data_IF_999744413173
#
_entry.id   IF_999744413173
#
_cell.length_a   1.000
_cell.length_b   1.000
_cell.length_c   1.000
_cell.angle_alpha   90.00
_cell.angle_beta   90.00
_cell.angle_gamma   90.00
#
_symmetry.space_group_name_H-M   'P 1'
#
loop_
_entity.id
_entity.type
_entity.pdbx_description
1 polymer ?
#
# COMPACT_ATOMS: atom_id res chain seq x y z
N UNK A 1 -47.80 43.63 -29.27
CA UNK A 1 -46.51 42.67 -30.14
C UNK A 1 -45.39 43.08 -29.61
N UNK A 2 -44.91 42.39 -28.70
CA UNK A 2 -43.76 42.19 -27.51
C UNK A 2 -42.64 42.76 -28.20
N UNK A 3 -41.81 43.56 -27.04
CA UNK A 3 -39.93 43.93 -27.62
C UNK A 3 -39.87 44.15 -25.82
N UNK A 4 -38.53 43.21 -26.23
CA UNK A 4 -37.65 42.99 -25.03
C UNK A 4 -38.05 42.81 -23.99
N UNK A 5 -37.62 41.45 -22.76
CA UNK A 5 -36.45 42.01 -21.81
C UNK A 5 -35.56 40.75 -21.84
N UNK A 6 -33.87 40.91 -22.28
CA UNK A 6 -32.93 40.36 -21.57
C UNK A 6 -32.62 40.76 -20.69
N UNK A 7 -31.53 40.09 -19.45
CA UNK A 7 -31.16 40.84 -18.71
C UNK A 7 -31.69 40.53 -17.19
N UNK A 8 -31.70 39.73 -15.88
CA UNK A 8 -30.46 39.05 -15.29
C UNK A 8 -30.82 38.40 -14.57
N UNK A 9 -30.65 36.94 -14.45
CA UNK A 9 -30.52 35.66 -13.87
C UNK A 9 -29.78 34.87 -14.46
N UNK A 10 -28.72 35.29 -13.76
CA UNK A 10 -27.15 34.29 -13.54
C UNK A 10 -26.56 35.05 -13.32
N UNK A 11 -25.66 34.40 -12.19
CA UNK A 11 -25.15 34.65 -11.16
C UNK A 11 -25.93 35.21 -10.10
N UNK A 12 -26.81 34.01 -8.89
CA UNK A 12 -25.81 33.93 -7.95
C UNK A 12 -25.86 32.11 -7.52
N UNK A 13 -25.41 31.46 -8.47
CA UNK A 13 -25.50 30.31 -7.79
C UNK A 13 -23.91 29.50 -8.07
N UNK A 14 -22.90 30.05 -8.96
CA UNK A 14 -21.70 30.22 -8.66
C UNK A 14 -20.48 30.14 -7.30
N UNK A 15 -20.95 31.24 -6.46
CA UNK A 15 -20.37 31.45 -5.71
C UNK A 15 -20.62 30.49 -3.95
N UNK A 16 -21.64 29.49 -3.82
CA UNK A 16 -22.06 28.80 -2.90
C UNK A 16 -21.41 27.49 -3.23
N UNK A 17 -20.49 27.01 -3.93
CA UNK A 17 -19.87 25.87 -4.50
C UNK A 17 -18.05 26.04 -3.68
N UNK A 18 -17.65 27.13 -3.45
CA UNK A 18 -16.13 27.94 -3.57
C UNK A 18 -16.00 27.70 -1.81
N UNK A 19 -17.49 27.58 -0.79
CA UNK A 19 -17.14 27.25 0.87
C UNK A 19 -16.63 26.14 1.12
N UNK A 20 -16.40 24.86 0.22
CA UNK A 20 -16.21 23.32 1.16
C UNK A 20 -14.45 23.37 0.73
N UNK A 21 -13.68 24.10 0.76
CA UNK A 21 -12.57 23.96 0.98
C UNK A 21 -12.41 23.74 2.63
N UNK A 22 -12.71 22.40 2.76
CA UNK A 22 -12.67 22.61 4.39
C UNK A 22 -11.26 22.26 4.69
N UNK A 23 -10.87 23.03 5.33
CA UNK A 23 -9.03 22.78 5.39
C UNK A 23 -8.80 21.16 5.65
N UNK A 24 -8.26 20.37 5.22
CA UNK A 24 -7.85 19.26 6.01
C UNK A 24 -6.69 20.09 6.79
N UNK A 25 -7.07 19.42 7.82
CA UNK A 25 -5.87 19.52 9.08
C UNK A 25 -4.43 18.64 8.70
N UNK A 26 -3.65 19.53 8.09
CA UNK A 26 -2.29 18.99 7.49
C UNK A 26 -1.81 18.99 8.98
N UNK A 27 -1.05 17.80 9.06
CA UNK A 27 -0.08 17.37 10.01
C UNK A 27 1.47 17.15 9.78
N UNK A 28 2.27 17.64 10.37
CA UNK A 28 3.88 17.36 10.21
C UNK A 28 4.32 15.70 10.70
N UNK A 29 4.85 15.31 9.45
CA UNK A 29 5.30 13.07 9.57
C UNK A 29 6.02 13.36 9.46
N UNK A 30 7.34 12.34 10.32
CA UNK A 30 8.82 12.33 9.91
C UNK A 30 8.64 11.16 8.63
N UNK A 31 9.73 11.98 7.84
CA UNK A 31 10.00 11.37 6.10
C UNK A 31 11.60 11.17 6.50
N UNK A 32 11.49 9.62 6.10
CA UNK A 32 12.97 8.92 5.96
C UNK A 32 12.96 7.69 5.30
N UNK A 33 13.83 7.28 4.50
CA UNK A 33 14.07 5.82 4.49
C UNK A 33 15.47 5.15 4.98
N UNK A 34 15.69 4.57 5.33
CA UNK A 34 16.82 3.35 6.00
C UNK A 34 18.00 3.79 4.26
N UNK A 35 18.62 4.27 4.71
CA UNK A 35 20.25 4.57 3.03
C UNK A 35 20.27 3.52 2.25
N UNK A 36 20.09 2.02 3.44
CA UNK A 36 20.09 0.96 1.92
C UNK A 36 19.14 0.72 1.47
N UNK A 37 18.18 1.01 1.07
CA UNK A 37 16.72 1.06 0.24
C UNK A 37 16.80 1.95 -0.62
N UNK A 38 17.93 2.64 -0.86
CA UNK A 38 18.15 3.83 -2.22
C UNK A 38 18.47 3.07 -3.47
N UNK A 39 19.39 1.83 -3.80
CA UNK A 39 19.38 1.44 -4.57
C UNK A 39 18.10 -0.08 -4.36
N UNK A 40 17.68 0.06 -3.74
CA UNK A 40 16.37 -1.40 -3.43
C UNK A 40 15.17 -1.29 -3.32
N UNK A 41 14.85 0.30 -3.48
CA UNK A 41 13.40 1.06 -3.06
C UNK A 41 12.24 0.11 -3.80
N UNK A 42 12.52 -1.15 -4.71
CA UNK A 42 11.82 -2.10 -5.52
C UNK A 42 11.22 -2.78 -4.58
N UNK A 43 11.87 -2.85 -3.15
CA UNK A 43 11.60 -3.86 -2.29
C UNK A 43 10.24 -3.59 -1.38
N UNK A 44 10.20 -2.19 -1.56
CA UNK A 44 9.11 -1.29 -0.69
C UNK A 44 7.76 -1.57 -1.15
N UNK A 45 7.38 -1.82 -2.89
CA UNK A 45 6.59 -1.69 -3.42
C UNK A 45 5.61 -0.01 -3.17
N UNK A 46 6.30 0.79 -2.69
CA UNK A 46 5.89 1.89 -2.76
C UNK A 46 6.48 3.28 -3.84
N UNK A 47 5.61 4.27 -3.94
CA UNK A 47 5.90 5.11 -4.91
C UNK A 47 7.47 5.64 -4.75
N UNK A 48 8.24 6.37 -6.37
CA UNK A 48 9.45 6.95 -5.96
C UNK A 48 9.49 7.87 -4.96
N UNK A 49 10.13 7.72 -4.01
CA UNK A 49 10.98 9.05 -3.14
C UNK A 49 11.89 10.15 -3.66
N UNK A 50 12.30 11.31 -3.08
CA UNK A 50 13.36 12.20 -3.36
C UNK A 50 14.67 11.41 -2.17
N UNK A 51 16.07 11.67 -3.27
CA UNK A 51 17.00 11.09 -2.72
C UNK A 51 17.24 12.07 -1.17
N UNK A 52 16.44 12.87 -0.65
CA UNK A 52 16.97 13.50 0.82
C UNK A 52 16.07 13.13 1.93
N UNK A 53 15.01 11.62 1.43
CA UNK A 53 14.48 10.21 2.14
C UNK A 53 15.69 9.78 3.02
N UNK A 54 16.20 9.38 1.81
CA UNK A 54 17.69 8.12 2.47
C UNK A 54 18.62 8.85 3.91
N UNK A 55 18.82 7.88 4.86
CA UNK A 55 19.27 8.38 5.66
C UNK A 55 19.57 7.38 6.64
N UNK A 56 20.60 7.40 7.18
CA UNK A 56 21.19 5.62 8.40
C UNK A 56 20.47 6.09 9.77
N UNK A 57 19.86 6.92 9.88
CA UNK A 57 19.43 7.65 11.10
C UNK A 57 17.40 7.04 11.40
N UNK A 58 16.86 6.90 10.01
CA UNK A 58 15.65 6.25 10.16
C UNK A 58 14.96 5.48 10.90
N UNK A 59 15.59 4.33 11.57
CA UNK A 59 15.17 3.84 12.63
C UNK A 59 15.21 4.32 14.07
N UNK A 60 15.66 5.49 14.01
CA UNK A 60 16.06 6.25 15.34
C UNK A 60 14.81 7.05 15.84
N UNK A 61 14.80 7.66 16.85
CA UNK A 61 13.92 8.85 17.03
C UNK A 61 14.00 9.63 16.12
N UNK A 62 12.86 10.20 15.79
CA UNK A 62 12.58 11.71 14.66
C UNK A 62 12.82 13.09 14.64
N UNK A 63 13.66 13.10 16.15
CA UNK A 63 14.36 14.45 16.46
C UNK A 63 15.28 14.84 15.62
N UNK A 64 15.91 14.24 15.00
CA UNK A 64 16.74 14.43 13.72
C UNK A 64 16.43 14.30 12.29
N UNK A 65 14.56 14.24 11.97
CA UNK A 65 14.54 13.67 10.98
C UNK A 65 13.62 14.96 9.93
N UNK A 66 13.83 14.92 8.89
CA UNK A 66 12.80 15.78 8.32
C UNK A 66 11.80 15.50 8.13
N UNK A 67 10.76 16.50 8.01
CA UNK A 67 9.30 16.90 8.76
C UNK A 67 8.29 17.05 7.12
N UNK A 68 7.43 16.64 6.60
CA UNK A 68 6.69 16.94 5.74
C UNK A 68 5.20 17.27 6.19
N UNK A 69 4.59 17.92 5.16
CA UNK A 69 3.34 18.25 6.13
C UNK A 69 2.58 17.41 5.11
N UNK A 70 1.68 16.59 5.72
CA UNK A 70 0.59 15.44 5.07
C UNK A 70 -0.55 16.15 5.45
N UNK A 71 -1.58 15.97 4.14
CA UNK A 71 -2.72 16.22 3.68
C UNK A 71 -3.84 14.55 4.47
N UNK A 72 -3.05 13.53 5.29
CA UNK A 72 -3.73 12.69 5.66
C UNK A 72 -2.95 11.99 6.71
N UNK A 73 -2.53 10.36 7.10
CA UNK A 73 -2.14 9.81 8.36
C UNK A 73 -0.72 9.99 7.96
N UNK A 74 0.04 9.91 8.88
CA UNK A 74 1.60 9.58 8.91
C UNK A 74 1.50 7.92 8.53
N UNK A 75 2.53 7.34 7.91
CA UNK A 75 2.97 6.40 7.80
C UNK A 75 4.16 6.01 7.58
N UNK A 76 4.16 3.95 8.71
CA UNK A 76 5.69 3.72 8.71
C UNK A 76 5.53 2.52 8.55
N UNK A 77 6.52 1.97 7.54
CA UNK A 77 7.27 0.68 7.23
C UNK A 77 8.20 0.23 7.31
N UNK A 78 8.07 -0.88 8.35
CA UNK A 78 9.21 -1.57 8.90
C UNK A 78 9.52 -3.30 8.59
N UNK A 79 10.21 -4.06 7.85
CA UNK A 79 10.92 -5.00 7.64
C UNK A 79 12.31 -5.43 7.34
N UNK A 80 12.10 -6.47 7.63
CA UNK A 80 13.55 -7.34 7.36
C UNK A 80 14.44 -7.67 6.01
N UNK A 81 15.15 -7.15 5.62
CA UNK A 81 15.46 -7.19 4.47
C UNK A 81 15.87 -9.03 4.28
N UNK A 82 15.23 -9.14 2.81
CA UNK A 82 15.45 -10.40 2.73
C UNK A 82 16.47 -10.77 1.77
N UNK A 83 17.69 -10.41 1.86
CA UNK A 83 18.74 -10.66 1.10
C UNK A 83 19.72 -11.44 2.57
N UNK A 84 19.47 -11.11 3.62
CA UNK A 84 19.85 -11.45 4.74
C UNK A 84 19.30 -12.57 6.08
N UNK A 85 17.64 -12.87 5.03
CA UNK A 85 17.28 -14.04 6.21
C UNK A 85 18.61 -15.18 4.94
N UNK A 86 18.50 -15.93 6.18
CA UNK A 86 19.00 -17.33 6.07
C UNK A 86 19.56 -18.17 7.54
N UNK A 87 19.79 -19.55 7.16
CA UNK A 87 20.58 -20.12 8.26
C UNK A 87 21.62 -19.63 9.36
N UNK A 88 22.02 -19.27 8.84
CA UNK A 88 22.91 -18.49 9.28
C UNK A 88 23.54 -17.49 9.71
N UNK A 89 22.39 -16.77 9.77
CA UNK A 89 22.09 -15.13 10.15
C UNK A 89 21.12 -14.96 11.36
N UNK A 90 20.82 -14.26 12.75
CA UNK A 90 20.48 -14.50 13.53
C UNK A 90 19.63 -13.63 13.84
N UNK A 91 19.84 -12.36 13.24
CA UNK A 91 18.66 -11.08 12.86
C UNK A 91 19.23 -10.33 11.47
N UNK A 92 18.06 -10.99 10.79
CA UNK A 92 18.50 -9.74 9.40
C UNK A 92 18.29 -8.07 9.97
N UNK A 93 19.24 -7.54 9.35
CA UNK A 93 19.17 -5.90 8.89
C UNK A 93 17.90 -5.75 9.20
N UNK A 94 16.94 -4.45 9.75
CA UNK A 94 15.89 -4.08 8.84
C UNK A 94 15.72 -2.93 8.37
N UNK A 95 15.05 -2.57 7.35
CA UNK A 95 14.76 -1.61 7.00
C UNK A 95 13.70 -0.81 7.46
N UNK A 96 13.36 0.65 7.47
CA UNK A 96 12.55 1.09 8.07
C UNK A 96 11.89 2.34 6.37
N UNK A 97 10.60 2.82 6.75
CA UNK A 97 9.82 3.51 5.47
C UNK A 97 9.24 4.55 6.84
N UNK A 98 9.19 6.02 6.35
CA UNK A 98 8.37 6.77 7.32
C UNK A 98 7.91 8.41 6.33
N UNK A 99 6.74 8.13 6.46
CA UNK A 99 6.79 9.81 5.13
C UNK A 99 4.84 10.22 5.64
N UNK A 100 4.24 10.97 4.83
CA UNK A 100 2.81 10.94 4.06
C UNK A 100 2.35 9.93 3.51
N UNK A 101 1.32 8.95 4.53
CA UNK A 101 0.77 7.75 3.63
C UNK A 101 0.62 8.29 2.53
N UNK A 102 -0.21 8.86 1.99
CA UNK A 102 -0.80 9.55 0.63
C UNK A 102 0.72 9.68 -0.16
N UNK A 103 1.57 10.11 -0.11
CA UNK A 103 2.53 10.52 -0.55
C UNK A 103 3.39 9.48 -1.03
N UNK A 104 3.47 8.28 -0.13
CA UNK A 104 4.04 7.19 -0.46
C UNK A 104 3.06 5.97 -1.44
N UNK A 105 2.10 6.13 -1.13
CA UNK A 105 0.95 5.03 -1.83
C UNK A 105 -0.09 5.56 -2.84
N UNK A 106 0.19 6.75 -3.02
CA UNK A 106 -1.06 7.09 -3.56
C UNK A 106 -2.73 6.12 -3.39
N UNK A 107 -2.76 6.03 -2.44
CA UNK A 107 -3.77 5.90 -1.74
C UNK A 107 -4.46 6.80 -0.68
N UNK A 108 -5.44 7.27 -1.14
CA UNK A 108 -6.28 8.11 0.30
C UNK A 108 -6.78 6.92 1.58
N UNK A 109 -6.65 7.21 2.48
CA UNK A 109 -7.07 6.29 3.87
C UNK A 109 -7.77 7.63 4.61
N UNK A 110 -8.78 7.07 5.33
CA UNK A 110 -8.62 7.28 7.15
C UNK A 110 -8.60 6.24 7.87
N UNK A 111 -7.89 5.58 7.93
CA UNK A 111 -7.18 5.11 8.79
C UNK A 111 -6.20 5.35 9.60
N UNK A 112 -6.41 5.62 10.60
CA UNK A 112 -5.27 6.15 11.91
C UNK A 112 -5.82 7.58 11.61
N UNK A 113 -6.80 8.05 10.82
CA UNK A 113 -7.28 9.57 11.24
C UNK A 113 -8.30 9.58 12.48
N UNK A 114 -8.01 10.18 13.57
CA UNK A 114 -8.91 10.59 14.36
C UNK A 114 -9.80 11.49 14.01
N UNK A 115 -11.03 11.24 13.11
CA UNK A 115 -12.19 12.21 12.80
C UNK A 115 -13.16 11.87 13.88
N UNK A 116 -13.04 12.15 14.67
CA UNK A 116 -14.06 11.65 16.09
C UNK A 116 -15.29 12.89 15.31
N UNK A 117 -16.18 12.35 14.89
CA UNK A 117 -17.39 13.04 15.22
C UNK A 117 -18.39 12.39 15.09
N UNK A 118 -17.97 10.95 15.95
CA UNK A 118 -19.04 10.13 16.50
C UNK A 118 -18.22 9.63 17.61
N UNK A 119 -18.73 9.85 19.19
CA UNK A 119 -18.22 10.24 20.93
C UNK A 119 -18.41 8.99 21.40
N UNK A 120 -17.17 7.59 20.20
CA UNK A 120 -16.71 7.15 20.82
C UNK A 120 -15.57 7.46 21.53
N UNK A 121 -14.89 7.45 22.55
CA UNK A 121 -13.69 7.97 23.34
C UNK A 121 -12.19 6.78 24.14
N UNK A 122 -13.31 5.55 23.13
CA UNK A 122 -12.26 4.54 24.02
C UNK A 122 -11.49 3.84 22.99
N UNK A 123 -11.06 4.43 21.63
CA UNK A 123 -10.07 3.72 21.02
C UNK A 123 -9.51 4.54 20.04
N UNK A 124 -8.82 5.55 20.99
CA UNK A 124 -7.54 6.48 19.85
C UNK A 124 -6.47 5.26 19.41
N UNK A 125 -6.53 4.70 18.30
CA UNK A 125 -5.72 3.68 17.51
C UNK A 125 -5.26 4.16 16.15
N UNK A 126 -3.70 3.76 16.34
CA UNK A 126 -2.79 3.44 15.35
C UNK A 126 -2.88 2.48 14.66
N UNK A 127 -3.49 2.57 13.62
CA UNK A 127 -3.64 0.85 12.31
C UNK A 127 -2.48 0.63 12.41
N UNK A 128 -2.31 -0.24 13.06
CA UNK A 128 -1.03 -1.20 12.73
C UNK A 128 -1.25 -2.75 12.42
N UNK A 129 -0.40 -3.28 11.49
CA UNK A 129 -0.42 -4.50 11.23
C UNK A 129 1.17 -5.65 11.16
N UNK A 130 1.29 -6.55 11.38
CA UNK A 130 2.02 -6.93 11.47
C UNK A 130 2.07 -8.72 10.79
N UNK A 131 3.01 -9.21 9.83
CA UNK A 131 3.12 -10.52 9.58
C UNK A 131 4.89 -10.95 9.49
N UNK A 132 4.87 -12.11 10.17
CA UNK A 132 6.00 -12.35 10.51
C UNK A 132 6.33 -13.69 9.62
N UNK A 133 5.71 -13.59 8.73
CA UNK A 133 5.90 -14.46 7.08
C UNK A 133 5.69 -13.73 6.46
N UNK A 134 5.98 -12.73 6.02
CA UNK A 134 5.39 -11.90 4.73
C UNK A 134 6.62 -12.22 3.66
N UNK A 135 6.16 -12.79 2.33
CA UNK A 135 6.88 -13.31 1.28
C UNK A 135 7.42 -12.35 0.66
N UNK A 136 8.71 -11.80 0.32
CA UNK A 136 9.44 -11.23 -0.42
C UNK A 136 10.46 -12.16 -1.07
N UNK A 137 10.95 -11.57 -2.33
CA UNK A 137 12.32 -12.02 -3.29
C UNK A 137 13.21 -11.03 -2.34
N UNK A 138 14.46 -12.16 -2.40
CA UNK A 138 15.43 -11.92 -2.27
C UNK A 138 16.42 -11.59 -3.65
N UNK A 139 17.53 -10.90 -3.73
CA UNK A 139 18.30 -10.63 -4.51
C UNK A 139 19.01 -11.39 -5.90
N UNK A 140 18.65 -13.07 -5.05
CA UNK A 140 18.49 -14.11 -6.16
C UNK A 140 16.90 -14.70 -7.00
N UNK A 141 16.08 -13.91 -6.66
CA UNK A 141 14.86 -14.06 -6.69
C UNK A 141 14.27 -15.45 -6.28
N UNK A 142 14.51 -16.33 -5.12
CA UNK A 142 13.77 -16.56 -3.85
C UNK A 142 12.77 -16.11 -3.28
N UNK A 143 11.93 -16.86 -2.88
CA UNK A 143 11.24 -16.42 -2.07
C UNK A 143 11.54 -16.75 -0.86
N UNK A 144 11.79 -15.51 0.50
CA UNK A 144 11.96 -15.84 1.31
C UNK A 144 11.12 -15.50 2.38
N UNK A 145 10.00 -15.68 4.00
CA UNK A 145 9.76 -15.49 4.76
C UNK A 145 10.11 -14.13 5.22
N UNK A 146 9.65 -12.76 5.48
CA UNK A 146 10.45 -11.54 6.32
C UNK A 146 9.47 -11.47 7.62
N UNK A 147 9.51 -10.69 8.47
CA UNK A 147 8.96 -10.07 9.48
C UNK A 147 8.82 -8.83 8.87
N UNK A 148 7.92 -8.10 8.77
CA UNK A 148 7.14 -6.89 8.18
C UNK A 148 5.25 -6.40 9.31
N UNK A 149 6.11 -4.88 9.40
CA UNK A 149 4.99 -4.06 10.03
C UNK A 149 4.66 -2.93 8.82
N UNK A 150 3.32 -2.54 8.90
CA UNK A 150 3.02 -1.10 8.68
C UNK A 150 1.97 -0.21 9.66
N UNK A 151 2.34 0.58 9.50
CA UNK A 151 1.26 1.62 10.77
C UNK A 151 0.99 2.69 10.28
N UNK A 152 -0.20 3.25 10.18
CA UNK A 152 -1.14 4.42 10.00
C UNK A 152 -0.87 4.87 11.55
N UNK A 153 -0.88 6.42 11.70
CA UNK A 153 -0.93 6.72 12.94
C UNK A 153 -1.69 8.66 12.73
N UNK A 154 -2.40 9.35 13.55
CA UNK A 154 -2.67 10.64 12.60
C UNK A 154 -3.84 11.46 13.81
N UNK A 155 -3.17 11.38 15.44
CA UNK A 155 -3.67 11.73 16.28
C UNK A 155 -2.96 13.26 16.60
N UNK A 156 -1.75 13.08 16.16
CA UNK A 156 -0.68 14.34 16.60
C UNK A 156 0.28 14.10 15.52
N UNK A 157 0.72 15.62 15.60
CA UNK A 157 1.86 15.86 14.85
C UNK A 157 2.86 15.01 15.02
N UNK A 158 3.57 14.24 14.07
CA UNK A 158 4.91 13.22 14.17
C UNK A 158 4.66 12.36 14.98
N UNK A 159 3.38 11.80 14.96
CA UNK A 159 3.14 10.45 14.98
C UNK A 159 4.03 9.29 14.89
N UNK A 160 4.75 9.21 13.93
CA UNK A 160 5.63 8.27 13.35
C UNK A 160 7.01 8.22 13.75
N UNK A 161 7.17 8.67 15.14
CA UNK A 161 8.21 8.85 16.15
C UNK A 161 9.18 7.80 16.71
N UNK A 162 8.40 6.26 16.31
CA UNK A 162 9.17 5.31 16.93
C UNK A 162 10.44 4.83 16.84
N UNK A 163 10.65 4.33 17.90
CA UNK A 163 12.18 3.67 17.86
C UNK A 163 11.97 2.22 17.13
N UNK A 164 12.98 2.02 16.02
CA UNK A 164 13.50 0.34 16.11
C UNK A 164 14.47 0.46 16.00
N UNK A 165 14.46 -0.69 17.49
CA UNK A 165 15.68 -1.35 17.77
C UNK A 165 16.36 -2.45 16.80
N UNK A 166 17.63 -2.98 17.14
CA UNK A 166 18.01 -4.11 16.07
C UNK A 166 17.16 -5.16 15.86
N UNK A 167 16.11 -5.69 16.50
CA UNK A 167 15.22 -6.17 16.51
C UNK A 167 14.29 -5.50 16.37
N UNK A 168 13.13 -4.94 15.51
CA UNK A 168 11.99 -4.09 15.68
C UNK A 168 10.77 -4.97 16.25
N UNK A 169 10.92 -6.20 16.20
CA UNK A 169 9.36 -6.68 16.96
C UNK A 169 10.03 -6.51 18.61
N UNK A 170 10.90 -6.55 19.05
CA UNK A 170 11.52 -6.14 20.13
C UNK A 170 10.03 -4.72 20.91
N UNK A 171 9.35 -4.86 21.22
CA UNK A 171 8.64 -3.59 21.77
C UNK A 171 7.04 -3.38 20.68
N UNK A 172 7.04 -3.50 19.60
CA UNK A 172 6.44 -3.57 18.66
C UNK A 172 4.80 -4.26 19.23
N UNK A 173 4.21 -3.87 19.91
CA UNK A 173 2.83 -4.14 20.13
C UNK A 173 1.83 -3.39 19.45
N UNK A 174 1.60 -3.92 18.02
CA UNK A 174 0.02 -3.84 17.79
C UNK A 174 -0.95 -4.17 18.47
N UNK A 175 -1.55 -3.12 19.12
CA UNK A 175 -2.40 -3.60 20.32
C UNK A 175 -3.64 -3.87 19.69
N UNK A 176 -4.08 -3.53 18.24
CA UNK A 176 -5.46 -3.96 17.59
C UNK A 176 -5.27 -5.11 16.69
N UNK A 177 -4.29 -5.50 16.37
CA UNK A 177 -4.19 -6.99 15.47
C UNK A 177 -5.83 -7.62 15.91
N UNK A 178 -6.61 -7.21 14.79
CA UNK A 178 -7.22 -8.23 14.54
C UNK A 178 -7.26 -9.57 13.77
N UNK A 179 -6.40 -10.42 14.20
CA UNK A 179 -6.43 -11.67 13.29
C UNK A 179 -7.27 -12.47 12.97
N UNK A 180 -8.36 -11.49 12.76
CA UNK A 180 -9.36 -11.92 12.10
C UNK A 180 -9.48 -12.42 11.02
N UNK A 181 -8.90 -13.40 10.40
CA UNK A 181 -8.74 -13.55 9.10
C UNK A 181 -10.34 -14.32 8.22
N UNK A 182 -11.31 -13.75 9.30
CA UNK A 182 -12.20 -14.34 8.78
C UNK A 182 -13.35 -13.29 7.83
N UNK A 183 -13.84 -14.21 6.74
CA UNK A 183 -14.74 -13.67 6.01
C UNK A 183 -15.84 -14.39 6.21
N UNK A 184 -17.33 -14.22 6.46
CA UNK A 184 -18.49 -15.33 6.88
C UNK A 184 -18.22 -15.65 8.09
N UNK A 185 -16.67 -15.80 8.79
CA UNK A 185 -16.81 -16.87 9.98
C UNK A 185 -15.95 -18.22 9.41
N UNK A 186 -15.22 -17.72 8.52
CA UNK A 186 -14.49 -18.81 7.52
C UNK A 186 -13.05 -18.02 6.86
N UNK A 187 -12.14 -18.81 7.34
CA UNK A 187 -10.66 -18.14 6.97
C UNK A 187 -10.69 -18.00 5.61
N UNK A 188 -10.39 -16.48 5.74
CA UNK A 188 -10.20 -15.73 3.78
C UNK A 188 -9.26 -16.92 3.24
N UNK A 189 -9.12 -17.51 2.19
CA UNK A 189 -8.31 -18.58 1.23
C UNK A 189 -8.06 -17.80 0.25
N UNK A 190 -6.70 -17.75 0.08
CA UNK A 190 -6.31 -17.02 -1.23
C UNK A 190 -5.21 -18.02 -2.34
N UNK A 191 -5.40 -17.47 -3.67
CA UNK A 191 -4.41 -18.20 -4.52
C UNK A 191 -2.97 -17.62 -4.59
N UNK A 192 -2.42 -18.52 -3.69
CA UNK A 192 -0.83 -18.31 -3.77
C UNK A 192 0.01 -18.96 -5.08
N UNK A 193 1.28 -17.95 -5.39
CA UNK A 193 1.76 -18.32 -6.63
C UNK A 193 3.06 -17.42 -6.85
N UNK A 194 3.95 -17.76 -7.51
CA UNK A 194 5.26 -17.56 -7.63
C UNK A 194 5.95 -17.43 -8.91
N UNK A 195 6.49 -16.45 -9.35
CA UNK A 195 6.60 -16.52 -10.89
C UNK A 195 7.84 -17.25 -10.99
N UNK A 196 8.12 -18.43 -11.82
CA UNK A 196 9.41 -19.28 -12.38
C UNK A 196 9.57 -19.33 -13.36
N UNK A 197 10.89 -19.50 -14.22
CA UNK A 197 11.62 -19.60 -15.46
C UNK A 197 10.18 -20.36 -16.33
N UNK A 198 9.81 -19.16 -17.10
CA UNK A 198 8.87 -19.78 -17.94
C UNK A 198 7.33 -20.13 -17.70
N UNK A 199 6.78 -20.13 -16.61
CA UNK A 199 5.83 -20.53 -15.96
C UNK A 199 5.83 -19.09 -14.89
N UNK A 200 4.45 -18.47 -15.16
CA UNK A 200 3.77 -17.29 -14.79
C UNK A 200 3.28 -17.43 -13.25
N UNK A 201 2.21 -18.59 -12.96
CA UNK A 201 1.62 -19.02 -11.73
C UNK A 201 1.15 -20.29 -11.99
N UNK A 202 1.46 -21.11 -10.40
CA UNK A 202 0.37 -22.33 -10.59
C UNK A 202 -0.13 -22.08 -9.00
N UNK A 203 -1.00 -22.11 -9.14
CA UNK A 203 -2.35 -21.94 -7.92
C UNK A 203 -2.23 -22.69 -6.71
N UNK A 204 -1.64 -22.84 -5.59
CA UNK A 204 -1.78 -23.03 -4.42
C UNK A 204 -2.77 -22.30 -3.62
N UNK A 205 -2.97 -22.95 -2.51
CA UNK A 205 -3.51 -22.34 -1.17
C UNK A 205 -3.44 -21.70 -0.49
N UNK A 206 -3.45 -20.59 0.39
CA UNK A 206 -2.93 -20.01 1.80
C UNK A 206 -4.31 -19.19 2.02
N UNK A 207 -3.82 -18.92 3.59
CA UNK A 207 -5.08 -18.09 4.41
C UNK A 207 -4.42 -17.12 5.37
N UNK A 208 -4.65 -15.81 5.21
CA UNK A 208 -4.17 -15.16 6.24
C UNK A 208 -5.12 -13.71 6.00
N UNK A 209 -5.62 -12.96 7.13
CA UNK A 209 -6.37 -11.63 6.44
C UNK A 209 -6.26 -10.63 5.13
N UNK A 210 -5.41 -11.05 4.24
CA UNK A 210 -5.52 -10.38 3.32
C UNK A 210 -5.15 -11.16 2.08
N UNK A 211 -5.48 -11.12 0.92
CA UNK A 211 -4.59 -12.02 -0.37
C UNK A 211 -4.26 -10.47 -0.79
N UNK A 212 -3.03 -11.05 -1.25
CA UNK A 212 -2.24 -10.18 -1.87
C UNK A 212 -2.05 -10.55 -3.40
N UNK A 213 -1.62 -9.30 -4.16
CA UNK A 213 -1.30 -9.86 -5.67
C UNK A 213 -0.50 -8.68 -6.14
N UNK A 214 0.74 -8.97 -7.14
CA UNK A 214 1.68 -8.66 -7.22
C UNK A 214 1.88 -8.70 -8.83
N UNK A 215 1.94 -7.90 -9.59
CA UNK A 215 2.47 -7.92 -11.09
C UNK A 215 3.71 -6.75 -11.54
N UNK A 216 4.46 -7.50 -11.91
CA UNK A 216 5.54 -6.46 -12.75
C UNK A 216 5.60 -6.86 -13.91
N UNK A 217 4.90 -5.79 -14.63
CA UNK A 217 5.12 -5.80 -16.21
C UNK A 217 6.04 -4.69 -16.97
N UNK A 218 6.90 -5.74 -17.79
CA UNK A 218 7.78 -5.16 -18.55
C UNK A 218 7.90 -5.48 -20.04
N UNK A 219 8.36 -4.34 -21.15
CA UNK A 219 8.07 -4.65 -22.48
C UNK A 219 8.34 -5.72 -23.01
N UNK A 220 7.09 -6.49 -23.24
CA UNK A 220 7.35 -7.96 -23.69
C UNK A 220 6.81 -9.16 -22.66
N UNK A 221 6.53 -8.70 -21.35
CA UNK A 221 5.84 -9.64 -20.93
C UNK A 221 5.13 -8.97 -19.15
N UNK A 222 4.89 -10.06 -18.49
CA UNK A 222 4.41 -9.87 -17.12
C UNK A 222 4.95 -10.96 -16.41
N UNK A 223 5.50 -10.44 -15.37
CA UNK A 223 5.45 -11.86 -13.67
C UNK A 223 4.54 -11.32 -12.57
N UNK A 224 3.61 -12.60 -12.46
CA UNK A 224 2.84 -12.06 -11.33
C UNK A 224 3.05 -13.22 -10.32
N UNK A 225 3.16 -12.37 -8.99
CA UNK A 225 3.15 -13.14 -7.87
C UNK A 225 1.77 -13.20 -7.14
N UNK A 226 1.25 -14.08 -6.02
CA UNK A 226 0.23 -14.34 -5.74
C UNK A 226 0.32 -14.89 -4.05
N UNK A 227 0.29 -14.09 -3.01
CA UNK A 227 0.08 -14.29 -1.49
C UNK A 227 -1.42 -13.68 -1.09
N UNK A 228 -0.73 -14.33 0.05
CA UNK A 228 -1.87 -13.72 1.29
C UNK A 228 -1.03 -13.23 2.48
N UNK A 229 -1.62 -12.14 3.25
CA UNK A 229 -0.56 -11.48 3.96
C UNK A 229 -1.58 -10.78 5.46
N UNK A 230 -0.65 -10.59 6.47
CA UNK A 230 -1.47 -10.18 7.06
C UNK A 230 -1.51 -8.55 7.51
N UNK A 231 -0.64 -7.57 6.36
CA UNK A 231 -0.10 -6.53 6.25
C UNK A 231 -0.87 -5.89 5.13
N UNK A 232 -1.59 -4.99 5.23
CA UNK A 232 -1.94 -3.89 3.57
C UNK A 232 -1.32 -3.12 4.24
N UNK A 233 -0.74 -2.05 3.23
CA UNK A 233 0.16 -0.84 3.28
C UNK A 233 -1.01 0.17 2.23
N UNK A 234 -2.05 -0.22 2.20
CA UNK A 234 -2.61 0.54 1.62
C UNK A 234 -3.77 1.32 2.73
N UNK A 235 -4.48 0.72 3.94
CA UNK A 235 -4.96 0.85 4.85
C UNK A 235 -6.12 1.17 3.92
N UNK A 236 -6.12 0.75 3.13
CA UNK A 236 -7.60 0.11 2.66
C UNK A 236 -8.23 -1.49 1.80
N UNK A 237 -9.29 -2.23 2.41
CA UNK A 237 -9.36 -3.56 2.94
C UNK A 237 -9.72 -4.24 1.09
N UNK A 238 -9.83 -3.24 0.18
CA UNK A 238 -9.54 -4.07 -1.56
C UNK A 238 -9.13 -2.44 -1.92
N UNK A 239 -7.56 -2.58 -2.82
CA UNK A 239 -7.16 -1.59 -3.52
C UNK A 239 -6.08 -2.21 -4.26
N UNK A 240 -5.86 -1.63 -4.89
CA UNK A 240 -4.74 -1.70 -6.02
C UNK A 240 -4.04 -0.58 -6.59
N UNK A 241 -2.90 -0.51 -6.67
CA UNK A 241 -1.97 0.66 -7.09
C UNK A 241 -1.17 0.24 -7.89
N UNK A 242 -0.54 1.00 -8.99
CA UNK A 242 0.29 0.71 -10.06
C UNK A 242 1.53 2.09 -10.24
N UNK A 243 2.42 1.65 -9.92
CA UNK A 243 3.85 2.53 -9.97
C UNK A 243 4.35 2.25 -11.32
N UNK A 244 4.86 3.73 -11.70
CA UNK A 244 6.36 3.06 -12.86
C UNK A 244 7.29 3.27 -12.17
N UNK A 245 8.27 2.32 -12.72
CA UNK A 245 8.99 1.75 -11.45
C UNK A 245 10.63 2.07 -13.15
N UNK A 246 11.91 3.03 -12.69
CA UNK A 246 12.32 2.99 -13.40
C UNK A 246 14.25 2.06 -12.84
N UNK A 247 14.53 1.53 -13.68
CA UNK A 247 15.91 0.65 -12.97
C UNK A 247 16.73 0.75 -14.57
N UNK A 248 17.98 1.26 -14.17
CA UNK A 248 18.90 1.75 -15.03
C UNK A 248 20.34 0.50 -14.87
N UNK A 249 20.19 -0.46 -15.38
CA UNK A 249 20.81 -1.64 -15.61
C UNK A 249 21.96 -1.21 -16.58
N UNK A 250 23.46 -0.72 -16.05
CA UNK A 250 24.72 -0.77 -17.10
C UNK A 250 24.38 0.63 -18.17
N UNK A 251 23.50 1.80 -17.25
CA UNK A 251 23.07 3.06 -18.22
C UNK A 251 22.01 3.12 -19.19
N UNK A 252 21.03 1.74 -18.73
CA UNK A 252 20.06 1.86 -19.58
C UNK A 252 18.94 2.17 -18.79
N UNK A 253 18.07 3.18 -19.08
CA UNK A 253 17.02 3.28 -18.42
C UNK A 253 15.84 2.11 -18.84
N UNK A 254 15.27 1.64 -17.60
CA UNK A 254 14.27 0.47 -18.26
C UNK A 254 12.79 0.71 -17.50
N UNK A 255 12.31 1.18 -18.14
CA UNK A 255 10.68 1.38 -17.53
C UNK A 255 9.80 -0.05 -17.12
N UNK A 256 9.36 -0.20 -15.93
CA UNK A 256 8.49 -1.48 -15.91
C UNK A 256 7.34 -0.75 -14.89
N UNK A 257 5.92 -1.60 -15.26
CA UNK A 257 4.81 -0.86 -14.00
C UNK A 257 4.60 -2.57 -13.27
N UNK A 258 4.85 -1.79 -12.63
CA UNK A 258 4.24 -2.35 -10.70
C UNK A 258 3.02 -2.48 -10.19
N UNK A 259 2.13 -3.29 -9.98
CA UNK A 259 1.10 -3.03 -10.17
C UNK A 259 0.81 -4.19 -8.83
N UNK A 260 -0.04 -3.23 -7.00
CA UNK A 260 0.26 -4.19 -5.97
C UNK A 260 -1.25 -3.83 -5.93
N UNK A 261 -2.02 -5.30 -5.10
CA UNK A 261 -3.24 -4.98 -4.90
C UNK A 261 -3.69 -6.05 -3.42
N UNK A 262 -4.42 -5.56 -2.63
CA UNK A 262 -5.04 -6.16 -1.37
C UNK A 262 -6.43 -6.23 -1.94
N UNK A 263 -7.19 -7.37 -0.98
CA UNK A 263 -8.68 -7.51 -1.21
C UNK A 263 -8.83 -8.68 0.18
N UNK A 264 -10.14 -8.28 0.89
CA UNK A 264 -10.54 -8.87 1.58
C UNK A 264 -11.78 -9.30 1.68
N UNK A 265 -12.47 -9.15 0.19
CA UNK A 265 -13.66 -8.65 -0.23
C UNK A 265 -14.58 -10.54 -0.53
N UNK A 266 -13.56 -11.20 -0.92
CA UNK A 266 -14.64 -12.30 -1.24
C UNK A 266 -12.98 -13.47 -1.11
N UNK A 267 -13.48 -15.09 -1.26
CA UNK A 267 -12.36 -16.09 -0.97
C UNK A 267 -11.72 -15.71 -2.71
N UNK A 268 -10.46 -15.92 -2.62
CA UNK A 268 -10.15 -15.79 -4.04
C UNK A 268 -10.02 -14.64 -4.25
N UNK A 269 -9.67 -13.59 -3.72
CA UNK A 269 -10.40 -12.34 -4.29
C UNK A 269 -9.16 -11.91 -5.13
N UNK A 270 -8.02 -12.05 -5.01
CA UNK A 270 -6.38 -11.98 -5.70
C UNK A 270 -6.51 -13.02 -7.08
N UNK A 271 -7.54 -13.63 -7.50
CA UNK A 271 -7.91 -14.39 -8.89
C UNK A 271 -7.14 -13.32 -10.22
N UNK A 272 -6.88 -13.91 -10.80
CA UNK A 272 -6.62 -12.87 -12.47
C UNK A 272 -7.72 -12.75 -12.94
N UNK A 273 -7.69 -11.18 -12.82
CA UNK A 273 -8.78 -10.42 -13.94
C UNK A 273 -8.54 -10.24 -14.84
N UNK A 274 -9.21 -11.92 -15.68
CA UNK A 274 -9.09 -12.19 -16.78
C UNK A 274 -10.30 -12.89 -17.23
N UNK A 275 -11.57 -12.66 -16.71
CA UNK A 275 -12.92 -13.01 -16.89
C UNK A 275 -13.97 -11.83 -16.79
N UNK A 276 -13.79 -10.76 -16.61
CA UNK A 276 -14.40 -9.32 -16.38
C UNK A 276 -14.52 -9.08 -17.92
N UNK A 277 -13.49 -8.89 -18.61
CA UNK A 277 -13.32 -8.27 -19.73
C UNK A 277 -14.31 -9.56 -20.65
N UNK A 278 -13.78 -10.97 -20.58
CA UNK A 278 -14.27 -11.46 -21.46
C UNK A 278 -15.96 -11.89 -21.09
N UNK A 279 -16.65 -12.09 -19.91
CA UNK A 279 -17.97 -11.82 -19.37
C UNK A 279 -18.60 -10.32 -20.37
N UNK A 280 -18.11 -9.16 -20.06
CA UNK A 280 -18.43 -7.94 -20.77
C UNK A 280 -18.50 -8.02 -22.42
N UNK A 281 -17.41 -9.01 -23.06
CA UNK A 281 -17.41 -9.20 -24.75
C UNK A 281 -18.51 -9.80 -24.86
N UNK A 282 -18.90 -11.25 -24.22
CA UNK A 282 -19.96 -11.99 -24.35
C UNK A 282 -20.99 -11.13 -24.05
N UNK A 283 -21.59 -10.63 -23.03
CA UNK A 283 -22.46 -9.75 -23.00
C UNK A 283 -22.88 -8.61 -24.33
N UNK A 284 -21.72 -7.50 -24.82
CA UNK A 284 -22.52 -6.94 -25.51
C UNK A 284 -22.51 -7.89 -26.95
N UNK A 285 -21.87 -9.10 -27.15
CA UNK A 285 -22.17 -9.93 -28.22
C UNK A 285 -23.67 -10.50 -28.40
N UNK A 286 -23.79 -10.75 -27.05
CA UNK A 286 -25.39 -11.49 -26.86
C UNK A 286 -26.28 -10.58 -26.94
N UNK A 287 -26.10 -8.87 -26.92
CA UNK A 287 -26.93 -7.67 -27.00
C UNK A 287 -26.85 -7.50 -28.74
N UNK A 288 -25.41 -7.66 -29.34
CA UNK A 288 -26.06 -7.34 -30.50
C UNK A 288 -26.86 -8.27 -31.50
N UNK A 289 -26.57 -10.01 -31.03
CA UNK A 289 -27.41 -10.92 -31.95
C UNK A 289 -29.04 -10.85 -31.25
N UNK A 290 -29.30 -9.72 -30.17
CA UNK A 290 -31.23 -9.68 -30.00
C UNK A 290 -31.81 -8.69 -30.44
N UNK A 291 -30.81 -7.50 -30.89
CA UNK A 291 -31.51 -6.31 -31.74
C UNK A 291 -31.00 -6.27 -33.04
N UNK A 292 -30.98 -7.78 -33.96
CA UNK A 292 -30.86 -7.64 -35.13
C UNK A 292 -32.15 -8.73 -35.24
#
# INVERSE_FOLDING_TARGET
MQRSVYFTLFLPLLTLQVGRIMGQNSRNCFACASSDLKNKWYLTGLAPVPDSYFTSNCGNRGNQMARESCPGPCFTMVFDNPDDVGPTQQTPATYVVRGCHRTLTNVVTDRGDNNTNNGDNTQRRNFCEIDTTYKMADRRGNLVNVRMMSMLCGDVDSCNDQEFATDFMTGVTCANQTNDNLLNNSPLNCYECTPSEGKNCHESKCSKKYCSKQQVKLDGGFQLMKTCTNVNIFGVDTMCQTYDVFTNPGGVPVKSQYTQCYCKDKQFCNSAVGASLAVCLMFMAFFSVLFF
#
